data_IF_732678841861
#
_entry.id   IF_732678841861
#
_cell.length_a   1.000
_cell.length_b   1.000
_cell.length_c   1.000
_cell.angle_alpha   90.00
_cell.angle_beta   90.00
_cell.angle_gamma   90.00
#
_symmetry.space_group_name_H-M   'P 1'
#
loop_
_entity.id
_entity.type
_entity.pdbx_description
1 polymer ?
#
# COMPACT_ATOMS: atom_id res chain seq x y z
N UNK A 1 -32.31 18.39 26.05
CA UNK A 1 -33.05 17.87 26.02
C UNK A 1 -34.06 18.41 25.05
N UNK A 2 -33.62 17.50 24.14
CA UNK A 2 -34.95 17.61 22.59
C UNK A 2 -35.45 16.15 22.33
N UNK A 3 -36.90 15.56 22.49
CA UNK A 3 -36.94 13.92 21.74
C UNK A 3 -37.86 14.56 20.48
N UNK A 4 -37.07 13.81 19.84
CA UNK A 4 -37.79 13.56 18.32
C UNK A 4 -38.48 12.07 18.57
N UNK A 5 -40.27 12.29 18.19
CA UNK A 5 -41.14 10.86 18.00
C UNK A 5 -40.91 10.61 16.67
N UNK A 6 -41.10 9.04 16.55
CA UNK A 6 -41.02 8.14 15.71
C UNK A 6 -42.64 8.20 15.41
N UNK A 7 -42.95 8.22 13.90
CA UNK A 7 -44.03 8.20 13.70
C UNK A 7 -44.29 6.78 12.22
N UNK A 8 -44.80 5.46 12.94
CA UNK A 8 -44.77 4.66 12.08
C UNK A 8 -46.08 4.67 10.77
N UNK A 9 -46.37 4.71 10.00
CA UNK A 9 -47.38 4.17 8.63
C UNK A 9 -47.44 2.56 8.71
N UNK A 10 -48.91 2.52 8.81
CA UNK A 10 -49.24 1.13 8.56
C UNK A 10 -50.02 1.45 7.23
N UNK A 11 -49.96 0.15 6.55
CA UNK A 11 -51.21 0.26 5.03
C UNK A 11 -51.22 -0.89 4.95
N UNK A 12 -52.60 -1.28 5.05
CA UNK A 12 -53.31 -2.40 5.12
C UNK A 12 -53.91 -2.11 3.46
N UNK A 13 -53.59 -3.92 2.99
CA UNK A 13 -54.16 -4.00 1.48
C UNK A 13 -55.16 -4.71 1.68
N UNK A 14 -56.09 -4.49 0.77
CA UNK A 14 -58.18 -5.50 1.13
C UNK A 14 -57.52 -6.21 -0.48
N UNK A 15 -58.22 -7.38 0.18
CA UNK A 15 -58.64 -8.44 -0.59
C UNK A 15 -59.83 -8.39 -1.60
N UNK A 16 -59.51 -8.34 -2.61
CA UNK A 16 -60.61 -8.94 -4.03
C UNK A 16 -60.44 -10.09 -4.63
N UNK A 17 -61.39 -11.33 -4.29
CA UNK A 17 -61.35 -12.31 -4.51
C UNK A 17 -62.16 -12.65 -6.95
N UNK A 18 -61.45 -13.50 -7.21
CA UNK A 18 -62.20 -13.78 -8.77
C UNK A 18 -61.91 -14.66 -9.04
N UNK A 19 -63.01 -15.45 -9.57
CA UNK A 19 -64.09 -16.72 -9.55
C UNK A 19 -62.84 -17.36 -11.17
N UNK A 20 -62.89 -18.83 -10.71
CA UNK A 20 -62.09 -20.09 -11.35
C UNK A 20 -62.52 -20.28 -12.67
N UNK A 21 -62.08 -20.22 -13.98
CA UNK A 21 -62.76 -20.76 -14.95
C UNK A 21 -62.25 -22.15 -15.15
N UNK A 22 -63.34 -23.06 -15.53
CA UNK A 22 -63.15 -24.62 -15.83
C UNK A 22 -61.78 -25.17 -16.74
N UNK A 23 -61.16 -26.15 -16.18
CA UNK A 23 -60.17 -27.12 -16.94
C UNK A 23 -60.44 -27.36 -18.48
N UNK A 24 -59.53 -26.32 -19.16
CA UNK A 24 -59.11 -26.99 -20.72
C UNK A 24 -58.20 -28.07 -21.02
N UNK A 25 -58.36 -29.29 -21.26
CA UNK A 25 -57.80 -30.22 -21.54
C UNK A 25 -56.26 -30.08 -22.32
N UNK A 26 -54.97 -29.65 -21.23
CA UNK A 26 -53.90 -29.41 -21.65
C UNK A 26 -53.01 -30.92 -22.85
N UNK A 27 -53.01 -30.81 -24.31
CA UNK A 27 -52.11 -31.80 -24.59
C UNK A 27 -50.88 -31.73 -23.88
N UNK A 28 -50.42 -32.83 -23.76
CA UNK A 28 -48.82 -32.77 -23.12
C UNK A 28 -47.41 -32.49 -24.12
N UNK A 29 -47.20 -31.10 -24.37
CA UNK A 29 -46.19 -31.02 -25.17
C UNK A 29 -45.10 -31.52 -24.05
N UNK A 30 -44.16 -32.47 -24.92
CA UNK A 30 -43.12 -32.83 -24.50
C UNK A 30 -41.88 -31.79 -23.56
N UNK A 31 -41.76 -31.65 -22.59
CA UNK A 31 -40.92 -30.76 -21.75
C UNK A 31 -39.64 -31.32 -21.93
N UNK A 32 -39.11 -30.33 -23.33
CA UNK A 32 -37.33 -30.24 -23.96
C UNK A 32 -36.60 -29.84 -22.07
N UNK A 33 -36.26 -30.93 -21.49
CA UNK A 33 -35.22 -30.76 -20.31
C UNK A 33 -34.10 -29.99 -20.84
N UNK A 34 -33.54 -28.47 -20.60
CA UNK A 34 -32.85 -27.96 -21.30
C UNK A 34 -31.41 -28.32 -20.25
N UNK A 35 -30.52 -28.68 -21.33
CA UNK A 35 -29.24 -29.30 -21.47
C UNK A 35 -28.45 -27.98 -20.16
N UNK A 36 -27.83 -28.78 -18.86
CA UNK A 36 -27.64 -27.38 -18.18
C UNK A 36 -26.31 -26.89 -19.38
N UNK A 37 -25.99 -25.43 -19.21
CA UNK A 37 -25.31 -24.83 -19.87
C UNK A 37 -23.87 -25.26 -19.25
N UNK A 38 -22.51 -25.87 -19.79
CA UNK A 38 -21.45 -25.42 -18.49
C UNK A 38 -21.40 -24.68 -18.08
N UNK A 39 -21.02 -23.95 -16.98
CA UNK A 39 -20.77 -22.92 -16.06
C UNK A 39 -19.34 -22.47 -16.44
N UNK A 40 -19.37 -21.28 -16.78
CA UNK A 40 -18.09 -20.38 -17.52
C UNK A 40 -17.24 -20.67 -16.51
N UNK A 41 -15.86 -21.55 -16.72
CA UNK A 41 -14.58 -21.64 -16.57
C UNK A 41 -14.02 -20.06 -16.00
N UNK A 42 -13.90 -19.87 -15.03
CA UNK A 42 -13.60 -18.80 -14.41
C UNK A 42 -11.49 -19.07 -15.00
N UNK A 43 -11.52 -18.72 -15.88
CA UNK A 43 -9.85 -18.68 -16.19
C UNK A 43 -9.42 -17.54 -14.88
N UNK A 44 -9.07 -18.32 -13.76
CA UNK A 44 -8.33 -17.38 -12.41
C UNK A 44 -6.82 -17.12 -13.35
N UNK A 45 -6.19 -16.31 -14.04
CA UNK A 45 -4.72 -15.65 -13.93
C UNK A 45 -4.60 -15.61 -12.63
N UNK A 46 -3.96 -16.55 -12.29
CA UNK A 46 -3.14 -16.81 -10.56
C UNK A 46 -2.48 -15.53 -10.44
N UNK A 47 -3.32 -14.78 -10.02
CA UNK A 47 -2.72 -13.87 -9.22
C UNK A 47 -0.75 -13.75 -8.87
N UNK A 48 -0.12 -12.85 -9.39
CA UNK A 48 1.40 -12.78 -9.37
C UNK A 48 1.59 -12.82 -8.29
N UNK A 49 2.72 -13.83 -7.86
CA UNK A 49 3.22 -14.39 -6.26
C UNK A 49 4.13 -13.10 -6.04
N UNK A 50 3.27 -12.29 -4.60
CA UNK A 50 4.04 -11.34 -3.99
C UNK A 50 5.30 -11.39 -4.12
N UNK A 51 6.26 -10.65 -3.71
CA UNK A 51 7.27 -11.08 -3.00
C UNK A 51 7.71 -12.56 -3.18
N UNK A 52 8.02 -12.70 -4.69
CA UNK A 52 8.43 -14.43 -5.19
C UNK A 52 9.78 -14.29 -5.33
N UNK A 53 10.42 -15.23 -4.30
CA UNK A 53 11.76 -15.69 -4.53
C UNK A 53 12.40 -14.69 -3.35
N UNK A 54 11.16 -13.88 -2.21
CA UNK A 54 11.96 -13.08 -0.96
C UNK A 54 12.54 -12.09 -1.70
N UNK A 55 11.66 -11.38 -2.77
CA UNK A 55 12.55 -9.96 -3.49
C UNK A 55 11.20 -9.81 -3.92
N UNK A 56 11.86 -7.83 -3.18
CA UNK A 56 10.70 -7.01 -3.69
C UNK A 56 10.57 -6.78 -5.64
N UNK A 57 9.29 -7.01 -6.53
CA UNK A 57 10.01 -6.08 -7.80
C UNK A 57 9.05 -5.18 -8.21
N UNK A 58 9.28 -4.00 -9.11
CA UNK A 58 8.79 -2.89 -9.26
C UNK A 58 7.34 -3.45 -9.42
N UNK A 59 6.63 -4.50 -10.30
CA UNK A 59 5.46 -4.51 -10.13
C UNK A 59 4.83 -4.80 -8.60
N UNK A 60 5.25 -5.15 -7.74
CA UNK A 60 4.57 -5.35 -6.19
C UNK A 60 4.64 -3.95 -5.63
N UNK A 61 5.37 -3.20 -6.12
CA UNK A 61 4.59 -1.72 -5.40
C UNK A 61 3.41 -1.21 -5.73
N UNK A 62 2.36 -1.64 -6.76
CA UNK A 62 1.15 -1.40 -6.57
C UNK A 62 0.24 -1.97 -5.40
N UNK A 63 0.64 -3.20 -5.14
CA UNK A 63 0.58 -4.01 -3.77
C UNK A 63 0.67 -3.33 -2.64
N UNK A 64 1.76 -3.01 -2.55
CA UNK A 64 2.77 -1.86 -1.60
C UNK A 64 1.48 -0.94 -1.79
N UNK A 65 1.10 -0.13 -2.33
CA UNK A 65 0.48 0.93 -2.68
C UNK A 65 -1.13 0.84 -1.71
N UNK A 66 -1.66 -0.98 -2.00
CA UNK A 66 -3.03 -1.11 -1.73
C UNK A 66 -2.64 -1.30 -0.02
N UNK A 67 -1.78 -2.08 0.22
CA UNK A 67 -1.28 -2.20 1.99
C UNK A 67 -0.85 -1.79 2.64
N UNK A 68 -0.46 -0.20 2.36
CA UNK A 68 0.36 1.04 2.45
C UNK A 68 -0.39 1.51 3.91
N UNK A 69 -1.36 1.61 4.41
CA UNK A 69 -2.54 2.31 5.02
C UNK A 69 -2.69 1.08 6.50
N UNK A 70 -2.63 -0.55 6.25
CA UNK A 70 -2.59 -0.88 7.31
C UNK A 70 -1.16 -1.70 7.59
N UNK A 71 -0.08 -1.66 6.98
CA UNK A 71 1.38 -1.91 7.09
C UNK A 71 2.13 -0.75 7.77
N UNK A 72 1.86 0.37 7.66
CA UNK A 72 2.36 1.79 7.89
C UNK A 72 1.75 1.84 9.64
N UNK A 73 0.48 1.38 10.27
CA UNK A 73 -0.32 2.11 10.93
C UNK A 73 -0.26 0.91 12.08
N UNK A 74 0.68 -0.17 12.06
CA UNK A 74 0.89 -1.24 13.00
C UNK A 74 2.33 -0.95 13.25
N UNK A 75 2.98 -0.18 12.85
CA UNK A 75 4.87 0.44 12.82
C UNK A 75 4.21 1.79 13.35
N UNK A 76 3.25 2.65 13.42
CA UNK A 76 3.15 3.58 14.49
C UNK A 76 2.25 3.40 15.50
N UNK A 77 1.62 2.52 15.85
CA UNK A 77 0.99 2.14 17.21
C UNK A 77 2.31 1.39 18.30
N UNK A 78 3.20 0.58 17.23
CA UNK A 78 4.29 0.09 18.24
C UNK A 78 5.30 1.37 18.65
N UNK A 79 5.48 2.49 17.97
CA UNK A 79 6.75 3.40 18.09
C UNK A 79 5.97 4.51 19.11
N UNK A 80 4.43 5.03 19.12
CA UNK A 80 3.74 5.32 19.80
C UNK A 80 3.52 5.04 21.40
N UNK A 81 3.35 2.98 21.46
CA UNK A 81 3.79 2.71 22.62
C UNK A 81 5.10 3.11 23.42
N UNK A 82 6.22 2.96 22.16
CA UNK A 82 7.65 3.41 22.53
C UNK A 82 7.17 4.86 23.22
N UNK A 83 7.16 5.95 22.67
CA UNK A 83 6.99 7.09 23.04
C UNK A 83 5.51 7.69 22.32
N UNK A 84 5.06 8.48 22.81
CA UNK A 84 3.51 9.27 22.28
C UNK A 84 3.91 9.74 21.18
N UNK A 85 5.11 10.86 21.47
CA UNK A 85 5.35 12.14 20.73
C UNK A 85 6.07 11.17 19.27
N UNK A 86 6.70 10.09 19.42
CA UNK A 86 6.95 9.87 18.45
C UNK A 86 6.19 10.06 16.94
N UNK A 87 7.27 10.66 16.19
CA UNK A 87 6.86 11.24 14.89
C UNK A 87 7.50 9.82 13.67
N UNK A 88 6.94 9.70 12.77
CA UNK A 88 7.72 8.67 11.71
C UNK A 88 8.69 9.80 10.51
N UNK A 89 9.98 9.29 10.37
CA UNK A 89 10.83 9.98 9.87
C UNK A 89 10.79 9.12 8.47
N UNK A 90 11.00 7.92 8.10
CA UNK A 90 11.15 6.79 6.92
C UNK A 90 10.46 6.10 6.97
N UNK A 91 9.74 5.21 5.87
CA UNK A 91 9.34 4.29 6.15
C UNK A 91 10.32 2.89 4.45
N UNK A 92 10.76 2.10 5.33
CA UNK A 92 11.08 1.29 4.02
C UNK A 92 10.56 -0.60 4.25
N UNK A 93 9.89 -0.37 2.69
CA UNK A 93 9.37 -1.91 2.73
C UNK A 93 10.34 -2.58 1.87
N UNK A 94 9.75 -4.19 2.49
CA UNK A 94 10.91 -5.52 1.50
C UNK A 94 9.98 -6.27 1.62
N UNK A 95 10.67 -7.29 1.31
CA UNK A 95 9.57 -8.84 1.34
C UNK A 95 9.75 -9.51 2.91
N UNK A 96 9.04 -9.89 3.71
CA UNK A 96 8.84 -10.63 4.53
C UNK A 96 9.92 -12.07 4.35
N UNK A 97 10.91 -12.44 4.73
CA UNK A 97 11.89 -13.23 4.30
C UNK A 97 11.16 -15.08 4.76
N UNK A 98 10.58 -15.06 5.30
CA UNK A 98 9.74 -16.42 5.41
C UNK A 98 8.11 -16.49 5.54
N UNK A 99 7.71 -15.01 5.08
CA UNK A 99 6.18 -15.20 5.11
C UNK A 99 5.73 -14.65 3.93
N UNK A 100 4.79 -14.77 2.96
CA UNK A 100 4.15 -14.36 1.40
C UNK A 100 3.66 -12.41 1.97
N UNK A 101 4.35 -12.06 1.59
CA UNK A 101 3.95 -10.43 2.57
C UNK A 101 5.37 -9.49 2.10
N UNK A 102 4.75 -8.14 2.77
CA UNK A 102 5.83 -6.93 2.68
C UNK A 102 6.32 -7.06 4.31
N UNK A 103 7.56 -6.56 4.20
CA UNK A 103 7.89 -6.39 5.47
C UNK A 103 7.73 -4.63 5.55
N UNK A 104 7.40 -4.18 6.69
CA UNK A 104 7.51 -2.54 7.22
C UNK A 104 8.32 -2.61 8.30
N UNK A 105 9.35 -1.07 7.58
CA UNK A 105 10.28 -0.75 8.85
C UNK A 105 9.96 0.65 8.68
N UNK A 106 9.60 0.89 9.83
CA UNK A 106 8.96 2.50 10.48
C UNK A 106 10.98 3.27 11.05
N UNK A 107 11.12 4.16 11.03
CA UNK A 107 12.23 4.71 11.80
C UNK A 107 11.39 5.84 12.12
N UNK A 108 11.35 6.30 13.26
CA UNK A 108 10.27 6.99 14.29
C UNK A 108 11.10 8.09 15.18
N UNK A 109 10.86 9.26 15.38
CA UNK A 109 11.90 10.32 16.10
C UNK A 109 10.68 10.59 16.99
N UNK A 110 11.41 10.46 18.27
CA UNK A 110 10.85 11.44 19.82
C UNK A 110 11.58 12.33 20.41
N UNK A 111 11.12 13.86 20.26
CA UNK A 111 11.81 15.08 20.69
C UNK A 111 11.63 14.94 22.05
N UNK A 112 11.18 14.05 22.92
CA UNK A 112 11.13 14.05 24.27
C UNK A 112 12.21 13.60 24.80
N UNK A 113 12.59 11.97 23.75
CA UNK A 113 13.55 10.90 24.35
C UNK A 113 15.17 11.51 23.33
N UNK A 114 14.54 12.52 22.68
CA UNK A 114 16.27 12.45 21.62
C UNK A 114 16.62 11.43 21.10
N UNK A 115 16.02 10.77 20.39
CA UNK A 115 15.92 9.30 19.96
C UNK A 115 15.72 8.79 18.82
N UNK A 116 15.73 7.71 18.07
CA UNK A 116 15.33 7.45 17.16
C UNK A 116 14.55 5.84 17.68
N UNK A 117 13.75 5.44 16.86
CA UNK A 117 13.28 4.67 17.42
C UNK A 117 12.79 3.62 15.41
N UNK A 118 13.23 2.13 16.01
CA UNK A 118 12.98 1.18 14.49
C UNK A 118 11.70 0.23 15.11
N UNK A 119 11.05 0.42 14.28
CA UNK A 119 9.94 -0.59 14.53
C UNK A 119 10.17 -2.24 14.37
N UNK A 120 11.05 -2.19 13.18
CA UNK A 120 11.33 -3.61 13.05
C UNK A 120 12.14 -4.46 14.17
N UNK A 121 13.19 -3.75 14.53
CA UNK A 121 14.03 -4.40 15.96
C UNK A 121 13.54 -3.89 17.16
N UNK A 122 12.73 -3.10 17.38
CA UNK A 122 11.52 -2.46 18.84
C UNK A 122 13.53 -1.72 19.74
N UNK A 123 14.63 -1.60 18.95
CA UNK A 123 15.47 -0.38 19.64
C UNK A 123 15.55 1.01 19.72
N UNK A 124 15.90 1.06 20.03
CA UNK A 124 15.98 2.81 19.90
C UNK A 124 17.60 3.37 20.41
N UNK A 125 17.73 4.50 19.48
CA UNK A 125 19.45 5.19 19.34
C UNK A 125 19.02 6.44 19.62
N UNK A 126 20.50 7.11 20.75
CA UNK A 126 20.08 8.19 21.10
C UNK A 126 20.44 9.21 19.85
N UNK A 127 20.14 10.16 19.50
CA UNK A 127 20.21 11.29 18.23
C UNK A 127 20.46 12.78 18.59
N UNK A 128 21.49 13.12 18.00
CA UNK A 128 22.50 14.30 18.44
C UNK A 128 22.10 15.02 17.41
N UNK A 129 20.89 15.40 17.32
CA UNK A 129 20.44 15.90 15.98
C UNK A 129 19.19 17.41 16.88
N UNK A 130 18.93 18.41 15.36
CA UNK A 130 18.11 19.42 16.24
C UNK A 130 17.08 18.80 15.78
N UNK A 131 15.90 18.83 16.88
CA UNK A 131 14.38 18.43 16.59
C UNK A 131 13.97 19.21 15.60
N UNK A 132 14.31 20.28 14.92
CA UNK A 132 13.66 21.34 14.24
C UNK A 132 13.62 20.54 12.72
N UNK A 133 14.62 20.56 12.86
CA UNK A 133 15.65 19.45 11.47
C UNK A 133 15.06 18.22 10.86
N UNK A 134 14.34 17.58 11.57
CA UNK A 134 13.70 16.14 11.48
C UNK A 134 12.40 15.99 11.05
N UNK A 135 12.20 16.21 9.58
CA UNK A 135 10.55 16.17 9.21
C UNK A 135 9.60 15.17 9.25
N UNK A 136 9.12 15.33 9.93
CA UNK A 136 7.14 13.91 10.22
C UNK A 136 7.51 13.76 8.43
N UNK A 137 7.15 12.43 8.01
CA UNK A 137 6.35 12.06 6.90
C UNK A 137 5.25 12.10 6.50
N UNK A 138 4.24 12.84 5.82
CA UNK A 138 3.15 13.23 5.36
C UNK A 138 2.42 11.63 5.04
N UNK A 139 2.14 10.89 5.54
CA UNK A 139 1.75 10.04 5.47
C UNK A 139 0.70 9.49 4.65
N UNK A 140 0.02 10.49 4.61
CA UNK A 140 -1.27 10.66 3.89
C UNK A 140 -0.87 11.02 1.96
N UNK A 141 0.25 11.85 2.22
CA UNK A 141 1.00 12.17 0.52
C UNK A 141 1.39 10.95 0.18
N UNK A 142 1.89 10.27 0.94
CA UNK A 142 2.57 8.55 0.49
C UNK A 142 2.00 7.53 -0.66
N UNK A 143 2.45 7.19 -2.38
CA UNK A 143 1.87 6.81 -2.78
C UNK A 143 2.73 6.30 -3.17
N UNK A 144 2.97 4.29 -3.07
CA UNK A 144 3.70 3.65 -3.87
C UNK A 144 3.03 3.03 -5.85
N UNK A 145 1.43 3.35 -5.90
CA UNK A 145 0.96 3.08 -6.60
C UNK A 145 1.62 3.98 -7.84
N UNK A 146 1.64 5.45 -7.80
CA UNK A 146 2.14 6.39 -8.36
C UNK A 146 3.78 6.26 -8.92
N UNK A 147 4.61 5.65 -7.31
CA UNK A 147 6.01 5.42 -7.97
C UNK A 147 5.85 4.10 -8.47
N UNK A 148 5.20 3.10 -8.87
CA UNK A 148 5.00 1.92 -9.95
C UNK A 148 5.18 2.58 -10.99
N UNK A 149 3.93 3.45 -11.61
CA UNK A 149 3.59 4.08 -12.82
C UNK A 149 5.06 4.65 -13.52
N UNK A 150 5.64 5.60 -12.20
CA UNK A 150 6.58 6.24 -12.66
C UNK A 150 7.58 5.27 -13.48
N UNK A 151 8.02 4.18 -12.66
CA UNK A 151 9.28 3.58 -13.06
C UNK A 151 8.75 2.84 -14.40
N UNK A 152 7.91 2.43 -14.01
CA UNK A 152 7.48 1.73 -15.79
C UNK A 152 7.51 2.45 -16.86
N UNK A 153 6.71 3.93 -16.53
CA UNK A 153 6.92 4.81 -17.52
C UNK A 153 8.93 4.95 -18.27
N UNK A 154 9.10 5.14 -17.14
CA UNK A 154 10.95 5.25 -16.99
C UNK A 154 11.23 3.73 -17.60
N UNK A 155 10.56 2.52 -18.29
CA UNK A 155 11.10 1.94 -18.99
C UNK A 155 11.42 0.56 -18.00
N UNK A 156 11.87 0.46 -17.00
CA UNK A 156 11.88 -0.21 -15.60
C UNK A 156 10.71 -1.33 -15.83
N UNK A 157 10.98 -3.07 -16.08
CA UNK A 157 9.63 -3.74 -16.16
C UNK A 157 9.61 -4.52 -14.64
N UNK A 158 8.22 -5.26 -14.72
CA UNK A 158 7.81 -5.05 -13.85
C UNK A 158 8.26 -6.49 -12.92
N UNK A 159 8.72 -6.99 -13.70
CA UNK A 159 9.93 -8.23 -12.79
C UNK A 159 11.25 -7.51 -12.80
N UNK A 160 11.61 -6.23 -12.85
CA UNK A 160 12.52 -5.68 -12.49
C UNK A 160 13.29 -5.90 -10.67
N UNK A 161 14.04 -6.48 -9.84
CA UNK A 161 14.09 -6.57 -8.60
C UNK A 161 14.56 -5.48 -8.12
N UNK A 162 13.98 -5.27 -7.00
CA UNK A 162 14.73 -4.03 -5.88
C UNK A 162 15.34 -4.71 -4.79
N UNK A 163 16.85 -3.96 -4.59
CA UNK A 163 17.87 -4.52 -3.63
C UNK A 163 17.21 -4.82 -2.40
N UNK A 164 17.37 -6.05 -1.83
CA UNK A 164 16.81 -6.30 -1.07
C UNK A 164 16.89 -5.41 0.33
N UNK A 165 18.84 -5.60 0.61
CA UNK A 165 19.05 -4.15 1.63
C UNK A 165 18.20 -3.09 1.61
N UNK A 166 17.88 -1.98 0.68
CA UNK A 166 17.30 -1.06 0.83
C UNK A 166 15.49 -1.44 0.26
N UNK A 167 15.04 -1.98 -0.50
CA UNK A 167 14.04 -2.11 -0.73
C UNK A 167 13.16 -0.96 -1.34
N UNK A 168 12.09 -0.83 -1.27
CA UNK A 168 11.37 0.97 -1.07
C UNK A 168 11.18 1.89 -0.22
N UNK A 169 12.23 2.50 -0.15
CA UNK A 169 12.62 3.67 1.22
C UNK A 169 11.45 5.00 0.46
N UNK A 170 10.89 5.58 1.73
CA UNK A 170 9.99 6.87 1.06
C UNK A 170 10.46 7.49 2.54
N UNK A 171 10.91 8.70 2.53
CA UNK A 171 10.86 10.14 3.36
C UNK A 171 10.53 11.15 3.11
N UNK A 172 10.47 11.90 3.47
CA UNK A 172 10.52 13.69 3.28
C UNK A 172 12.16 14.49 3.17
N UNK A 173 12.53 14.80 2.75
CA UNK A 173 13.89 15.03 2.34
C UNK A 173 13.29 16.84 2.70
N UNK A 174 14.28 17.47 3.75
CA UNK A 174 13.89 18.85 3.95
C UNK A 174 15.70 19.44 3.34
N UNK A 175 15.37 21.22 3.33
CA UNK A 175 16.67 21.42 3.13
C UNK A 175 17.76 21.08 4.29
N UNK A 176 17.17 20.95 5.33
CA UNK A 176 17.99 21.01 6.60
C UNK A 176 18.15 19.41 7.15
N UNK A 177 17.99 18.67 6.34
CA UNK A 177 17.56 17.54 6.83
C UNK A 177 19.60 16.81 6.63
N UNK A 178 19.47 16.22 7.86
CA UNK A 178 20.79 15.83 8.19
C UNK A 178 21.15 14.44 7.64
N UNK A 179 20.37 13.65 7.44
CA UNK A 179 20.26 12.02 6.62
C UNK A 179 20.14 12.04 4.90
N UNK A 180 20.00 13.54 4.55
CA UNK A 180 19.79 13.52 2.64
C UNK A 180 21.32 13.29 1.99
N UNK A 181 21.33 12.25 1.51
CA UNK A 181 22.15 12.19 0.62
C UNK A 181 22.53 13.84 0.11
N UNK A 182 23.84 14.15 -0.12
CA UNK A 182 23.86 15.32 -0.85
C UNK A 182 23.15 15.18 -2.64
N UNK A 183 22.23 16.43 -2.81
CA UNK A 183 21.88 16.11 -4.42
C UNK A 183 20.44 15.31 -4.24
N UNK A 184 20.01 15.04 -3.39
CA UNK A 184 19.22 14.60 -3.39
C UNK A 184 17.47 15.51 -3.69
N UNK A 185 16.53 15.32 -4.17
CA UNK A 185 15.47 16.38 -4.63
C UNK A 185 15.08 16.62 -3.20
N UNK A 186 13.89 17.63 -2.85
CA UNK A 186 13.65 18.23 -1.82
C UNK A 186 12.23 17.70 -2.20
N UNK A 187 11.41 17.47 -0.50
CA UNK A 187 10.11 17.17 -0.59
C UNK A 187 10.11 15.50 -0.58
N UNK A 188 9.05 14.69 -0.78
CA UNK A 188 8.27 13.68 -0.15
C UNK A 188 9.75 12.84 -1.60
N UNK A 189 10.26 12.11 -1.31
CA UNK A 189 11.20 11.13 -2.20
C UNK A 189 11.10 9.48 -1.84
N UNK A 190 10.89 8.95 -2.52
CA UNK A 190 10.94 7.64 -2.41
C UNK A 190 12.37 7.30 -3.03
N UNK A 191 13.43 6.51 -2.48
CA UNK A 191 14.78 5.38 -2.92
C UNK A 191 14.29 4.10 -3.49
N UNK A 192 14.47 4.12 -4.40
CA UNK A 192 14.68 2.30 -4.87
C UNK A 192 16.01 1.94 -5.50
N UNK A 193 16.53 1.36 -5.27
CA UNK A 193 17.50 0.50 -6.03
C UNK A 193 17.42 -0.71 -6.49
N UNK A 194 17.50 -0.27 -7.59
CA UNK A 194 16.69 -1.12 -8.87
C UNK A 194 18.13 -2.27 -9.46
N UNK A 195 18.17 -3.41 -9.78
CA UNK A 195 19.12 -4.44 -9.72
C UNK A 195 18.88 -4.99 -11.31
N UNK A 196 19.47 -4.39 -12.45
CA UNK A 196 19.14 -4.78 -13.68
C UNK A 196 20.64 -5.06 -14.21
N UNK A 197 20.71 -5.87 -15.07
CA UNK A 197 21.83 -6.15 -15.79
C UNK A 197 23.11 -6.79 -15.59
N UNK A 198 22.66 -6.82 -14.15
CA UNK A 198 24.24 -6.97 -13.43
C UNK A 198 24.62 -5.75 -12.50
N UNK A 199 24.35 -4.67 -12.57
CA UNK A 199 24.02 -3.61 -12.19
C UNK A 199 23.09 -3.21 -11.23
N UNK A 200 23.23 -2.29 -9.96
CA UNK A 200 22.25 -1.47 -8.91
C UNK A 200 22.42 -0.59 -9.65
N UNK A 201 21.23 0.07 -9.47
CA UNK A 201 21.06 1.63 -9.62
C UNK A 201 20.65 2.00 -8.84
N UNK A 202 20.38 2.94 -7.79
CA UNK A 202 19.64 3.96 -7.22
C UNK A 202 19.44 5.19 -7.87
N UNK A 203 18.08 4.87 -7.67
CA UNK A 203 17.05 5.79 -7.99
C UNK A 203 16.05 6.34 -7.32
N UNK A 204 16.32 7.63 -7.18
CA UNK A 204 15.41 8.89 -6.56
C UNK A 204 14.34 9.68 -7.02
N UNK A 205 12.58 9.18 -6.50
CA UNK A 205 11.91 9.52 -7.20
C UNK A 205 11.25 10.68 -6.44
N UNK A 206 10.91 12.00 -6.92
CA UNK A 206 10.32 12.67 -6.16
C UNK A 206 8.91 13.19 -6.45
N UNK A 207 8.19 13.17 -5.44
CA UNK A 207 7.02 13.15 -5.82
C UNK A 207 6.47 14.79 -5.07
N UNK A 208 5.62 15.64 -5.77
CA UNK A 208 3.99 14.89 -6.78
C UNK A 208 4.90 15.63 -8.47
N UNK A 209 5.92 15.47 -8.34
CA UNK A 209 6.30 15.54 -10.03
C UNK A 209 7.03 14.56 -10.45
N UNK A 210 7.08 13.20 -9.82
CA UNK A 210 7.36 12.37 -9.93
C UNK A 210 8.03 11.96 -11.56
N UNK A 211 8.79 12.62 -10.59
CA UNK A 211 10.49 12.67 -11.82
C UNK A 211 11.66 12.12 -10.91
N UNK A 212 12.23 11.39 -11.70
CA UNK A 212 13.47 9.83 -11.22
C UNK A 212 14.79 10.81 -11.50
N UNK A 213 15.45 10.38 -10.68
CA UNK A 213 17.06 11.24 -10.56
C UNK A 213 17.62 9.55 -10.38
N UNK A 214 18.19 9.62 -11.48
CA UNK A 214 19.61 8.19 -11.12
C UNK A 214 20.97 9.30 -10.13
N UNK A 215 21.14 8.12 -9.36
CA UNK A 215 22.69 8.58 -8.73
C UNK A 215 23.70 7.92 -9.28
N UNK A 216 24.93 8.42 -10.06
CA UNK A 216 25.42 7.35 -10.42
C UNK A 216 26.09 8.08 -9.66
N UNK A 217 27.32 6.77 -8.67
CA UNK A 217 28.44 7.29 -8.21
C UNK A 217 29.65 7.29 -9.22
N UNK A 218 29.59 8.88 -9.25
CA UNK A 218 31.04 8.95 -9.07
C UNK A 218 32.39 8.80 -8.43
N UNK A 219 32.77 7.49 -9.22
CA UNK A 219 34.15 7.50 -8.79
C UNK A 219 34.92 8.43 -8.86
#
# INVERSE_FOLDING_TARGET
MVAFAATAVVLLAGCSGISAPSPLIAESVPTVTPTPSPAPVSLLTPEPERCAGGRLRVGDLAAVGDEWGGGVQSAIETARAWRPDAVLVTVQVGCAPLEAGFRWQGTFYSQTAQSFFFSDTGMSEPAEVDPASVPALPIEEVNFRELHLALARAGYGENAELNPATGATVRLNAPTDPFGPPGTPQGLVYHVAVTGQGTVQDLFVSSPGWTIHSYQDRD
#
